data_IF_819403111252
#
_entry.id   IF_819403111252
#
_cell.length_a   1.000
_cell.length_b   1.000
_cell.length_c   1.000
_cell.angle_alpha   90.00
_cell.angle_beta   90.00
_cell.angle_gamma   90.00
#
_symmetry.space_group_name_H-M   'P 1'
#
loop_
_entity.id
_entity.type
_entity.pdbx_description
1 polymer ?
#
# COMPACT_ATOMS: atom_id res chain seq x y z
N UNK A 1 18.84 9.99 -42.82
CA UNK A 1 17.22 9.71 -43.47
C UNK A 1 16.44 9.99 -41.73
N UNK A 2 15.56 10.82 -42.03
CA UNK A 2 14.23 11.13 -41.35
C UNK A 2 13.75 9.72 -41.08
N UNK A 3 13.46 9.53 -39.68
CA UNK A 3 12.51 7.95 -39.59
C UNK A 3 11.22 8.88 -39.12
N UNK A 4 10.07 8.88 -39.90
CA UNK A 4 8.83 8.91 -39.63
C UNK A 4 8.20 8.29 -38.44
N UNK A 5 8.34 8.72 -37.39
CA UNK A 5 7.97 8.13 -35.48
C UNK A 5 6.68 8.75 -34.98
N UNK A 6 5.85 7.95 -34.62
CA UNK A 6 4.81 9.07 -34.21
C UNK A 6 4.67 9.29 -32.58
N UNK A 7 5.59 10.55 -32.00
CA UNK A 7 6.30 10.66 -30.42
C UNK A 7 4.78 11.33 -29.79
N UNK A 8 3.58 11.06 -30.22
CA UNK A 8 2.70 11.36 -29.47
C UNK A 8 2.39 10.65 -27.90
N UNK A 9 3.07 9.48 -27.94
CA UNK A 9 2.65 8.42 -27.10
C UNK A 9 4.01 8.27 -26.34
N UNK A 10 5.01 8.53 -26.30
CA UNK A 10 6.73 8.29 -25.88
C UNK A 10 6.46 9.03 -24.35
N UNK A 11 5.68 9.95 -23.86
CA UNK A 11 5.78 9.98 -22.46
C UNK A 11 4.61 9.19 -21.85
N UNK A 12 5.34 7.98 -21.22
CA UNK A 12 4.46 7.63 -19.94
C UNK A 12 4.28 8.43 -19.00
N UNK A 13 2.90 9.15 -18.61
CA UNK A 13 2.37 9.16 -17.39
C UNK A 13 2.61 8.42 -16.13
N UNK A 14 3.68 8.38 -15.33
CA UNK A 14 3.77 7.77 -14.00
C UNK A 14 4.26 8.29 -12.93
N UNK A 15 3.92 7.97 -11.75
CA UNK A 15 5.00 8.05 -10.97
C UNK A 15 6.13 7.84 -10.63
N UNK A 16 7.18 8.09 -9.93
CA UNK A 16 8.99 7.46 -10.16
C UNK A 16 9.36 7.88 -8.82
N UNK A 17 8.48 9.22 -7.61
CA UNK A 17 8.53 9.20 -6.48
C UNK A 17 7.41 9.51 -5.89
N UNK A 18 7.16 10.17 -4.65
CA UNK A 18 6.06 10.67 -3.77
C UNK A 18 6.34 11.67 -4.30
N UNK A 19 4.84 12.64 -4.43
CA UNK A 19 5.20 13.87 -4.88
C UNK A 19 4.94 14.47 -2.79
N UNK A 20 4.83 14.02 -2.20
CA UNK A 20 4.83 15.06 -0.70
C UNK A 20 5.83 15.06 -0.31
N UNK A 21 5.77 16.19 0.25
CA UNK A 21 7.60 16.48 0.71
C UNK A 21 7.87 15.48 3.00
N UNK A 22 6.58 14.82 2.66
CA UNK A 22 6.82 14.02 4.51
C UNK A 22 8.16 13.73 4.60
N UNK A 23 9.09 13.53 5.92
CA UNK A 23 10.58 13.40 5.40
C UNK A 23 10.05 11.21 5.75
N UNK A 24 8.97 10.79 6.36
CA UNK A 24 8.68 9.62 6.77
C UNK A 24 8.57 8.84 5.90
N UNK A 25 7.61 9.61 4.98
CA UNK A 25 7.39 8.72 3.69
C UNK A 25 8.53 8.72 2.75
N UNK A 26 8.85 9.80 3.12
CA UNK A 26 10.42 9.86 1.62
C UNK A 26 11.54 8.66 2.03
N UNK A 27 11.87 8.38 3.50
CA UNK A 27 12.93 7.47 3.38
C UNK A 27 12.18 6.16 3.65
N UNK A 28 10.57 5.87 3.61
CA UNK A 28 10.06 3.98 3.57
C UNK A 28 10.25 4.16 1.91
N UNK A 29 10.13 5.25 1.12
CA UNK A 29 10.14 5.03 -0.40
C UNK A 29 11.35 5.15 -0.89
N UNK A 30 12.57 5.47 0.14
CA UNK A 30 14.00 4.82 -0.74
C UNK A 30 14.25 3.73 -0.01
N UNK A 31 13.93 3.26 1.08
CA UNK A 31 14.23 1.56 1.34
C UNK A 31 13.59 0.61 0.48
N UNK A 32 11.82 0.54 0.48
CA UNK A 32 11.68 -0.01 -0.69
C UNK A 32 11.59 -0.05 -2.05
N UNK A 33 12.28 1.22 -2.43
CA UNK A 33 13.19 1.38 -3.87
C UNK A 33 14.15 0.46 -4.17
N UNK A 34 15.19 0.51 -2.84
CA UNK A 34 16.45 -0.06 -2.82
C UNK A 34 15.91 -1.90 -2.56
N UNK A 35 15.64 -2.10 -2.05
CA UNK A 35 14.66 -3.27 -1.82
C UNK A 35 14.25 -4.25 -3.29
N UNK A 36 13.16 -2.81 -4.11
CA UNK A 36 12.60 -3.74 -5.32
C UNK A 36 13.86 -3.72 -6.20
N UNK A 37 14.92 -3.45 -5.87
CA UNK A 37 15.54 -3.11 -7.08
C UNK A 37 16.82 -4.55 -7.02
N UNK A 38 16.97 -4.92 -5.52
CA UNK A 38 17.99 -5.60 -5.10
C UNK A 38 17.52 -6.93 -4.79
N UNK A 39 16.36 -7.40 -4.41
CA UNK A 39 15.92 -8.79 -4.27
C UNK A 39 14.59 -8.92 -5.52
N UNK A 40 14.26 -8.33 -6.23
CA UNK A 40 13.78 -8.66 -7.79
C UNK A 40 11.97 -9.33 -7.06
N UNK A 41 11.54 -9.17 -5.89
CA UNK A 41 10.48 -9.67 -5.40
C UNK A 41 9.28 -8.74 -5.84
N UNK A 42 8.33 -9.29 -6.55
CA UNK A 42 7.27 -8.51 -6.62
C UNK A 42 6.44 -7.62 -5.88
N UNK A 43 6.45 -8.62 -4.65
CA UNK A 43 5.98 -7.58 -3.23
C UNK A 43 6.16 -5.96 -3.38
N UNK A 44 7.54 -6.00 -3.01
CA UNK A 44 8.28 -4.79 -2.73
C UNK A 44 8.28 -3.88 -3.91
N UNK A 45 8.39 -4.52 -5.08
CA UNK A 45 7.38 -3.67 -6.39
C UNK A 45 6.37 -3.17 -6.26
N UNK A 46 5.08 -3.84 -5.99
CA UNK A 46 4.01 -3.21 -5.74
C UNK A 46 3.95 -2.25 -4.51
N UNK A 47 4.41 -2.45 -3.01
CA UNK A 47 4.39 -1.57 -1.78
C UNK A 47 5.30 -0.32 -2.36
N UNK A 48 6.44 -0.23 -2.94
CA UNK A 48 7.06 0.84 -3.95
C UNK A 48 5.72 1.67 -4.39
N UNK A 49 5.28 0.85 -5.62
CA UNK A 49 4.15 2.05 -6.61
C UNK A 49 3.10 2.09 -5.70
N UNK A 50 2.57 2.14 -4.43
CA UNK A 50 1.05 2.05 -3.97
C UNK A 50 1.96 3.42 -3.11
N UNK A 51 3.15 3.41 -2.32
CA UNK A 51 3.79 4.66 -1.81
C UNK A 51 3.52 5.96 -2.48
N UNK A 52 3.64 5.60 -3.83
CA UNK A 52 3.52 6.82 -4.54
C UNK A 52 2.70 7.20 -5.03
N UNK A 53 1.48 6.90 -4.71
CA UNK A 53 0.40 7.06 -4.98
C UNK A 53 -0.44 8.14 -4.43
N UNK A 54 -1.31 9.03 -4.72
CA UNK A 54 -2.10 10.08 -4.07
C UNK A 54 -3.13 9.24 -2.92
N UNK A 55 -3.70 10.38 -2.45
CA UNK A 55 -4.03 9.99 -0.94
C UNK A 55 -5.62 9.26 -1.63
N UNK A 56 -5.77 9.85 -2.61
CA UNK A 56 -7.22 9.34 -3.17
C UNK A 56 -7.22 7.94 -3.39
N UNK A 57 -5.94 7.24 -4.27
CA UNK A 57 -6.09 6.26 -4.98
C UNK A 57 -5.64 4.96 -3.54
N UNK A 58 -5.36 5.55 -2.26
CA UNK A 58 -5.25 5.22 -1.02
C UNK A 58 -6.08 4.51 -0.13
N UNK A 59 -7.06 4.55 -0.66
CA UNK A 59 -8.68 4.40 0.28
C UNK A 59 -8.10 3.54 1.31
N UNK A 60 -8.84 4.51 2.75
CA UNK A 60 -9.25 3.87 3.67
C UNK A 60 -9.63 2.52 3.87
N UNK A 61 -8.97 1.24 5.21
CA UNK A 61 -9.45 0.29 4.90
C UNK A 61 -10.10 -0.23 6.50
N UNK A 62 -11.44 -0.46 6.05
CA UNK A 62 -12.06 -0.96 7.84
C UNK A 62 -11.61 -2.58 7.90
N UNK A 63 -11.73 -2.79 9.32
CA UNK A 63 -11.24 -3.34 10.45
C UNK A 63 -12.01 -4.72 9.53
N UNK A 64 -13.72 -4.53 9.34
CA UNK A 64 -14.88 -5.75 9.35
C UNK A 64 -13.85 -6.07 7.78
N UNK A 65 -13.79 -4.85 6.67
CA UNK A 65 -13.07 -5.79 5.58
C UNK A 65 -11.88 -6.74 5.72
N UNK A 66 -10.77 -6.59 6.33
CA UNK A 66 -9.97 -6.88 7.02
C UNK A 66 -10.40 -8.30 7.73
N UNK A 67 -10.87 -8.84 8.35
CA UNK A 67 -12.06 -9.78 9.22
C UNK A 67 -12.15 -10.70 7.99
N UNK A 68 -13.33 -9.97 7.20
CA UNK A 68 -13.95 -10.83 6.22
C UNK A 68 -12.68 -11.80 5.03
N UNK A 69 -11.45 -10.84 4.97
CA UNK A 69 -9.88 -11.63 4.29
C UNK A 69 -9.45 -12.78 5.36
N UNK A 70 -9.06 -12.59 6.34
CA UNK A 70 -9.05 -13.33 7.11
C UNK A 70 -9.56 -14.79 7.90
N UNK A 71 -10.86 -14.79 7.38
CA UNK A 71 -11.90 -15.75 7.61
C UNK A 71 -11.51 -16.71 6.02
N UNK A 72 -10.66 -16.40 5.37
CA UNK A 72 -10.97 -17.15 3.63
C UNK A 72 -9.90 -18.03 4.54
N UNK A 73 -9.77 -19.30 3.87
CA UNK A 73 -9.12 -20.31 4.02
C UNK A 73 -7.50 -19.96 3.60
N UNK A 74 -6.87 -20.49 4.73
CA UNK A 74 -5.08 -20.08 4.43
C UNK A 74 -4.58 -19.04 4.74
N UNK A 75 -5.12 -18.05 5.34
CA UNK A 75 -4.93 -16.70 5.55
C UNK A 75 -4.92 -16.53 6.96
N UNK A 76 -5.70 -17.08 7.77
CA UNK A 76 -5.47 -17.21 9.73
C UNK A 76 -3.76 -16.39 9.94
N UNK A 77 -2.90 -16.99 9.57
CA UNK A 77 -1.54 -16.75 9.95
C UNK A 77 -0.89 -15.68 9.24
N UNK A 78 -1.37 -15.08 8.57
CA UNK A 78 -0.64 -14.32 7.65
C UNK A 78 -0.74 -13.00 8.13
N UNK A 79 0.86 -12.43 8.14
CA UNK A 79 0.39 -10.75 8.27
C UNK A 79 -0.38 -10.16 7.41
N UNK A 80 -1.02 -9.17 7.38
CA UNK A 80 -2.09 -7.99 6.57
C UNK A 80 -1.21 -6.77 6.54
N UNK A 81 -0.51 -6.63 5.38
CA UNK A 81 -0.04 -5.23 4.89
C UNK A 81 -0.49 -4.49 4.23
N UNK A 82 -0.64 -3.13 4.33
CA UNK A 82 -1.94 -2.13 3.99
C UNK A 82 -1.15 -0.52 4.03
N UNK A 83 -0.75 -0.35 2.77
CA UNK A 83 -0.41 1.27 2.62
C UNK A 83 -1.09 2.10 2.41
N UNK A 84 -2.28 2.13 3.56
CA UNK A 84 -3.59 2.97 3.16
C UNK A 84 -4.08 3.03 4.95
N UNK A 85 -4.90 3.77 5.23
CA UNK A 85 -5.19 3.87 7.09
C UNK A 85 -6.63 2.89 7.16
N UNK A 86 -5.98 2.52 8.31
CA UNK A 86 -6.78 1.60 8.89
C UNK A 86 -8.15 1.71 9.75
N UNK A 87 -9.33 2.05 9.41
CA UNK A 87 -10.57 2.61 9.94
C UNK A 87 -11.22 1.24 11.05
N UNK A 88 -11.29 2.03 11.95
CA UNK A 88 -12.69 1.13 13.54
C UNK A 88 -13.62 1.08 12.66
N UNK A 89 -14.60 0.52 12.99
CA UNK A 89 -15.75 -0.08 12.39
C UNK A 89 -16.61 -0.56 13.46
N UNK A 90 -17.77 0.67 13.79
CA UNK A 90 -18.30 0.38 15.01
C UNK A 90 -19.54 -0.97 15.22
N UNK A 91 -19.48 -1.49 14.29
CA UNK A 91 -20.63 -2.00 14.00
C UNK A 91 -19.87 -4.03 14.42
N UNK A 92 -18.45 -4.13 14.38
CA UNK A 92 -18.04 -5.54 14.57
C UNK A 92 -17.43 -5.62 16.28
N UNK A 93 -18.12 -6.41 16.51
CA UNK A 93 -18.35 -6.57 18.07
C UNK A 93 -17.14 -7.34 18.55
N UNK A 94 -16.46 -8.72 17.65
CA UNK A 94 -15.34 -9.56 18.20
C UNK A 94 -14.50 -9.19 16.74
N UNK A 95 -13.24 -8.53 16.96
CA UNK A 95 -12.10 -8.52 16.39
C UNK A 95 -11.48 -9.55 16.71
N UNK A 96 -10.94 -10.63 15.30
CA UNK A 96 -10.04 -11.95 15.27
C UNK A 96 -8.43 -11.31 16.25
N UNK A 97 -7.97 -11.99 16.77
CA UNK A 97 -6.56 -11.57 16.82
C UNK A 97 -5.60 -11.65 15.19
N UNK A 98 -4.65 -10.85 14.80
CA UNK A 98 -4.42 -10.91 13.53
C UNK A 98 -3.23 -9.67 14.03
N UNK A 99 -1.86 -9.56 13.26
CA UNK A 99 -0.73 -8.64 12.91
C UNK A 99 -0.98 -7.91 11.81
N UNK A 100 -1.13 -6.43 12.07
CA UNK A 100 -1.00 -5.62 10.89
C UNK A 100 -0.49 -4.48 10.33
N UNK A 101 0.48 -4.02 9.20
CA UNK A 101 1.51 -3.33 9.24
C UNK A 101 0.85 -2.48 8.38
N UNK A 102 0.54 -1.35 8.96
CA UNK A 102 0.14 -0.01 8.27
C UNK A 102 0.73 1.46 8.10
N UNK A 103 0.71 2.44 7.42
CA UNK A 103 1.13 3.90 7.35
C UNK A 103 0.77 4.62 8.37
N UNK A 104 -1.27 3.85 8.66
CA UNK A 104 -1.50 4.97 9.90
C UNK A 104 -2.54 4.04 10.32
N UNK A 105 -2.62 4.06 11.21
CA UNK A 105 -4.50 3.45 12.01
C UNK A 105 -4.52 4.42 13.12
N UNK A 106 -6.13 4.45 12.41
CA UNK A 106 -6.90 4.60 13.47
C UNK A 106 -7.17 4.22 15.15
N UNK A 107 -7.16 4.87 16.23
CA UNK A 107 -7.01 4.64 17.71
C UNK A 107 -8.38 3.26 17.59
N UNK A 108 -8.00 2.37 17.63
CA UNK A 108 -8.96 1.52 17.74
C UNK A 108 -9.09 0.82 19.16
N UNK A 109 -10.27 1.01 20.06
CA UNK A 109 -11.12 1.47 20.96
C UNK A 109 -11.56 -0.18 21.48
N UNK A 110 -11.45 -1.52 20.65
CA UNK A 110 -12.06 -2.15 20.93
C UNK A 110 -10.85 -3.68 21.43
N UNK A 111 -11.34 -3.58 22.94
CA UNK A 111 -10.51 -4.99 22.99
C UNK A 111 -11.21 -6.20 23.43
#
# INVERSE_FOLDING_TARGET
>A
MGIDINHKNDRKVRRTAPKSEDPYLRILAKLYTFLARRTGEKFNHIIMKRLFMSRRFRAPLSIARISRMLKKKGNADKIVVTCATVTDDARLYEVPKFTVSSLFCVTIIKC
#
